data_IF_373378009223
#
_entry.id   IF_373378009223
#
_cell.length_a   1.000
_cell.length_b   1.000
_cell.length_c   1.000
_cell.angle_alpha   90.00
_cell.angle_beta   90.00
_cell.angle_gamma   90.00
#
_symmetry.space_group_name_H-M   'P 1'
#
loop_
_entity.id
_entity.type
_entity.pdbx_description
1 polymer ?
#
# COMPACT_ATOMS: atom_id res chain seq x y z
N UNK A 1 18.38 -34.79 -19.45
CA UNK A 1 17.37 -34.20 -19.89
C UNK A 1 15.69 -34.58 -19.35
N UNK A 2 15.58 -36.30 -18.81
CA UNK A 2 14.36 -36.48 -17.94
C UNK A 2 14.54 -35.92 -16.07
N UNK A 3 15.71 -35.59 -15.72
CA UNK A 3 15.47 -34.31 -14.91
C UNK A 3 14.55 -33.76 -14.76
N UNK A 4 14.79 -33.09 -15.89
CA UNK A 4 14.20 -31.19 -16.46
C UNK A 4 13.15 -31.10 -16.55
N UNK A 5 12.74 -32.44 -17.11
CA UNK A 5 11.16 -32.61 -17.18
C UNK A 5 10.50 -32.73 -15.93
N UNK A 6 11.15 -33.73 -15.29
CA UNK A 6 10.42 -33.92 -13.97
C UNK A 6 10.81 -32.46 -13.30
N UNK A 7 11.43 -31.52 -12.80
CA UNK A 7 11.71 -30.48 -12.30
C UNK A 7 10.68 -29.25 -12.93
N UNK A 8 10.33 -29.32 -14.17
CA UNK A 8 9.24 -28.44 -14.71
C UNK A 8 7.49 -28.95 -14.55
N UNK A 9 7.59 -30.17 -14.25
CA UNK A 9 6.24 -30.78 -13.95
C UNK A 9 6.21 -30.56 -12.54
N UNK A 10 7.14 -30.95 -11.44
CA UNK A 10 6.88 -30.89 -9.82
C UNK A 10 6.71 -28.95 -9.59
N UNK A 11 7.32 -28.17 -10.85
CA UNK A 11 6.88 -26.56 -10.50
C UNK A 11 5.58 -26.41 -10.66
N UNK A 12 5.07 -27.20 -12.19
CA UNK A 12 3.74 -26.57 -12.72
C UNK A 12 3.11 -27.30 -11.92
N UNK A 13 2.79 -28.76 -10.82
CA UNK A 13 2.55 -29.24 -9.56
C UNK A 13 2.42 -28.42 -8.97
N UNK A 14 3.55 -27.66 -8.31
CA UNK A 14 3.38 -26.76 -7.25
C UNK A 14 2.51 -25.49 -7.31
N UNK A 15 3.09 -24.82 -8.29
CA UNK A 15 2.36 -23.88 -8.74
C UNK A 15 0.49 -23.54 -8.64
N UNK A 16 0.16 -24.81 -9.73
CA UNK A 16 -1.20 -25.53 -9.68
C UNK A 16 -1.45 -25.55 -8.12
N UNK A 17 -0.90 -26.54 -7.17
CA UNK A 17 -1.17 -26.61 -5.99
C UNK A 17 -1.39 -25.18 -5.01
N UNK A 18 -0.42 -24.46 -5.74
CA UNK A 18 -0.61 -23.44 -5.04
C UNK A 18 -2.12 -22.24 -5.16
N UNK A 19 -2.48 -22.34 -6.40
CA UNK A 19 -3.58 -21.78 -6.67
C UNK A 19 -5.02 -22.53 -6.55
N UNK A 20 -4.76 -24.08 -6.23
CA UNK A 20 -5.78 -25.01 -5.69
C UNK A 20 -5.61 -25.04 -4.20
N UNK A 21 -4.00 -24.49 -3.19
CA UNK A 21 -4.13 -23.92 -2.22
C UNK A 21 -4.90 -22.73 -1.37
N UNK A 22 -5.07 -21.66 -2.27
CA UNK A 22 -5.52 -20.51 -2.08
C UNK A 22 -6.94 -20.72 -2.72
N UNK A 23 -7.70 -21.94 -3.03
CA UNK A 23 -8.83 -22.40 -3.25
C UNK A 23 -9.13 -23.50 -2.00
N UNK A 24 -8.95 -23.54 -1.03
CA UNK A 24 -9.12 -24.46 -0.08
C UNK A 24 -9.54 -23.55 1.17
N UNK A 25 -10.55 -24.80 1.60
CA UNK A 25 -11.62 -23.70 2.45
C UNK A 25 -11.21 -23.81 3.81
N UNK A 26 -10.27 -22.85 4.50
CA UNK A 26 -9.82 -22.41 5.73
C UNK A 26 -11.12 -22.24 6.81
N UNK A 27 -10.62 -23.37 7.70
CA UNK A 27 -11.78 -23.70 9.07
C UNK A 27 -12.17 -22.32 9.57
N UNK A 28 -13.19 -22.24 9.71
CA UNK A 28 -13.82 -20.98 9.74
C UNK A 28 -13.04 -20.67 11.10
N UNK A 29 -12.38 -19.54 10.72
CA UNK A 29 -11.96 -18.15 11.74
C UNK A 29 -12.50 -16.99 11.66
N UNK A 30 -13.54 -16.26 11.89
CA UNK A 30 -13.52 -15.20 11.61
C UNK A 30 -13.63 -14.35 10.47
N UNK A 31 -14.80 -14.11 10.05
CA UNK A 31 -15.31 -13.41 8.93
C UNK A 31 -14.91 -12.09 8.68
N UNK A 32 -14.36 -11.04 10.12
CA UNK A 32 -13.62 -10.24 10.23
C UNK A 32 -12.55 -10.25 10.90
N UNK A 33 -10.94 -9.70 10.64
CA UNK A 33 -9.97 -9.73 11.41
C UNK A 33 -9.49 -8.49 11.38
N UNK A 34 -9.12 -7.51 12.30
CA UNK A 34 -8.27 -6.35 12.74
C UNK A 34 -7.10 -6.81 13.27
N UNK A 35 -5.56 -6.45 12.72
CA UNK A 35 -4.81 -6.00 13.08
C UNK A 35 -4.15 -4.65 13.41
N UNK A 36 -2.91 -4.41 13.83
CA UNK A 36 -2.19 -3.11 13.74
C UNK A 36 -0.76 -3.20 13.90
N UNK A 37 -0.14 -2.32 13.31
CA UNK A 37 1.36 -2.71 13.10
C UNK A 37 2.12 -0.94 13.72
N UNK A 38 2.02 -0.80 14.84
CA UNK A 38 3.19 -1.36 15.35
C UNK A 38 1.98 -2.22 16.56
N UNK A 39 2.55 -2.45 17.32
CA UNK A 39 1.69 -2.91 18.88
C UNK A 39 1.53 -1.85 19.80
N UNK A 40 2.94 -1.30 20.14
CA UNK A 40 3.14 -0.29 20.70
C UNK A 40 3.24 0.62 19.80
N UNK A 41 2.59 2.15 20.07
CA UNK A 41 3.18 3.32 19.00
C UNK A 41 3.53 4.61 19.68
N UNK A 42 4.51 5.08 19.56
CA UNK A 42 5.48 6.01 20.37
C UNK A 42 4.76 7.27 19.34
N UNK A 43 5.18 8.21 20.09
CA UNK A 43 5.02 9.26 20.03
C UNK A 43 5.46 9.73 18.34
N UNK A 44 5.01 10.39 17.44
CA UNK A 44 5.10 10.62 16.36
C UNK A 44 5.14 9.58 15.30
N UNK A 45 5.29 8.00 15.85
CA UNK A 45 4.79 6.68 15.03
C UNK A 45 3.44 6.72 14.39
N UNK A 46 4.19 6.58 13.06
CA UNK A 46 2.87 6.36 12.20
C UNK A 46 1.92 4.74 12.73
N UNK A 47 0.70 4.36 11.81
CA UNK A 47 0.16 3.15 12.66
C UNK A 47 0.16 2.64 11.15
N UNK A 48 -0.44 1.40 10.91
CA UNK A 48 -0.78 0.25 9.81
C UNK A 48 -1.64 -0.17 10.03
N UNK A 49 -3.42 -0.05 9.98
CA UNK A 49 -3.95 -1.03 10.06
C UNK A 49 -4.74 -1.93 9.47
N UNK A 50 -4.69 -3.56 9.55
CA UNK A 50 -4.65 -3.91 8.21
C UNK A 50 -6.39 -5.16 8.95
N UNK A 51 -7.03 -5.17 7.93
CA UNK A 51 -8.37 -5.74 8.00
C UNK A 51 -8.02 -6.96 7.15
N UNK A 52 -8.66 -8.12 7.38
CA UNK A 52 -9.50 -9.19 7.14
C UNK A 52 -10.88 -9.25 6.65
N UNK A 53 -11.37 -8.89 5.45
CA UNK A 53 -12.73 -9.47 4.53
C UNK A 53 -12.69 -10.20 4.25
N UNK A 54 -13.15 -11.30 4.21
CA UNK A 54 -13.53 -12.36 3.19
C UNK A 54 -14.80 -12.72 2.45
N UNK A 55 -15.86 -12.02 2.67
CA UNK A 55 -16.83 -11.00 1.97
C UNK A 55 -16.71 -9.76 0.71
N UNK A 56 -17.02 -10.18 -0.44
CA UNK A 56 -16.98 -8.97 -1.50
C UNK A 56 -17.88 -8.42 -1.05
N UNK A 57 -17.54 -7.05 -0.94
CA UNK A 57 -17.62 -6.04 -0.44
C UNK A 57 -17.50 -4.69 -1.59
N UNK A 58 -18.76 -3.95 -1.70
CA UNK A 58 -18.40 -2.50 -2.28
C UNK A 58 -17.36 -1.36 -1.88
N UNK A 59 -17.65 -1.31 -0.25
CA UNK A 59 -16.84 -0.31 0.40
C UNK A 59 -16.85 -0.83 1.47
N UNK A 60 -15.02 -0.68 1.84
CA UNK A 60 -14.32 -1.09 3.28
C UNK A 60 -13.50 0.03 3.83
N UNK A 61 -14.20 0.58 4.75
CA UNK A 61 -13.60 1.59 5.02
C UNK A 61 -13.05 1.68 7.26
N UNK A 62 -12.19 2.77 7.61
CA UNK A 62 -11.51 2.44 8.65
C UNK A 62 -12.17 3.66 9.34
N UNK A 63 -13.06 3.95 9.90
CA UNK A 63 -13.64 5.08 10.57
C UNK A 63 -12.61 5.31 12.51
N UNK A 64 -12.24 6.17 12.40
CA UNK A 64 -10.78 6.70 13.00
C UNK A 64 -11.30 7.79 13.87
N UNK A 65 -11.21 7.50 15.30
CA UNK A 65 -11.38 8.86 16.03
C UNK A 65 -10.16 9.21 17.19
N UNK A 66 -9.47 10.44 16.72
CA UNK A 66 -8.43 10.76 17.36
C UNK A 66 -9.06 12.08 18.09
N UNK A 67 -8.18 11.54 20.00
CA UNK A 67 -8.40 11.98 20.82
C UNK A 67 -7.29 13.07 21.32
N UNK A 68 -6.83 14.21 21.40
CA UNK A 68 -5.70 14.43 22.12
C UNK A 68 -5.72 15.57 23.33
N UNK A 69 -5.27 15.15 24.18
CA UNK A 69 -5.48 15.65 25.30
C UNK A 69 -4.54 16.60 25.69
N UNK A 70 -4.39 17.90 26.19
CA UNK A 70 -3.17 18.68 27.00
C UNK A 70 -3.55 19.03 28.08
N UNK A 71 -2.58 18.54 29.34
CA UNK A 71 -2.54 19.68 30.40
C UNK A 71 -1.32 19.68 30.79
N UNK A 72 -1.71 20.30 31.89
CA UNK A 72 -0.43 21.47 32.72
C UNK A 72 -0.45 21.36 34.52
N UNK A 73 0.46 21.01 34.76
CA UNK A 73 0.79 21.28 36.86
C UNK A 73 1.74 22.25 37.03
N UNK A 74 1.54 22.87 37.85
CA UNK A 74 0.07 23.25 38.53
C UNK A 74 -0.96 23.61 37.57
N UNK A 75 -1.96 23.21 37.57
CA UNK A 75 -3.51 23.52 36.88
C UNK A 75 -3.78 25.05 36.85
N UNK A 76 -3.00 25.89 37.84
CA UNK A 76 -3.89 27.37 37.83
C UNK A 76 -2.81 28.11 37.19
N UNK A 77 -1.92 27.61 36.09
CA UNK A 77 -0.76 28.16 35.72
C UNK A 77 -0.79 29.43 34.38
N UNK A 78 -1.80 28.22 33.68
CA UNK A 78 -2.41 29.09 32.16
C UNK A 78 -3.86 28.27 31.82
N UNK A 79 -4.88 28.98 31.01
CA UNK A 79 -5.79 28.33 30.70
C UNK A 79 -5.50 27.85 29.41
N UNK A 80 -5.24 26.18 29.34
CA UNK A 80 -5.64 25.53 28.09
C UNK A 80 -6.79 25.49 27.07
N UNK A 81 -6.39 25.48 25.82
CA UNK A 81 -7.49 24.53 24.87
C UNK A 81 -8.29 23.78 25.52
N UNK A 82 -9.58 23.26 25.21
CA UNK A 82 -10.46 21.67 25.39
C UNK A 82 -9.32 21.07 24.30
N UNK A 83 -9.58 19.90 24.66
CA UNK A 83 -9.34 18.67 24.15
C UNK A 83 -9.66 18.59 22.79
N UNK A 84 -8.85 17.98 21.54
CA UNK A 84 -9.10 17.76 20.60
C UNK A 84 -9.85 16.43 20.24
N UNK A 85 -11.00 16.04 19.52
CA UNK A 85 -11.43 15.08 19.26
C UNK A 85 -12.06 15.33 17.81
N UNK A 86 -11.22 14.62 16.97
CA UNK A 86 -11.79 14.61 15.75
C UNK A 86 -11.98 13.09 15.11
N UNK A 87 -12.67 13.03 14.11
CA UNK A 87 -13.42 11.78 13.49
C UNK A 87 -13.20 12.04 12.07
N UNK A 88 -12.61 10.91 11.19
CA UNK A 88 -12.42 10.72 9.96
C UNK A 88 -12.67 8.91 9.24
N UNK A 89 -13.32 8.90 8.16
CA UNK A 89 -13.40 7.61 7.52
C UNK A 89 -12.34 7.54 6.52
N UNK A 90 -11.24 6.48 6.56
CA UNK A 90 -10.11 6.25 5.83
C UNK A 90 -10.60 4.92 4.50
N UNK A 91 -10.68 4.83 3.00
CA UNK A 91 -10.88 3.87 2.35
C UNK A 91 -9.72 2.76 2.87
N UNK A 92 -10.03 1.62 3.23
CA UNK A 92 -8.60 0.55 2.91
C UNK A 92 -8.30 0.55 1.85
N UNK A 93 -6.93 -0.20 1.45
CA UNK A 93 -6.22 -0.19 0.62
C UNK A 93 -6.38 -1.77 -0.18
N UNK A 94 -6.84 -2.57 -0.52
CA UNK A 94 -6.28 -3.91 -0.73
C UNK A 94 -5.12 -4.07 -1.15
N UNK A 95 -4.66 -5.30 -0.39
CA UNK A 95 -2.91 -5.71 -0.62
C UNK A 95 -2.61 -6.93 -1.59
N UNK A 96 -1.95 -6.66 -2.76
CA UNK A 96 -1.81 -6.82 -3.55
C UNK A 96 -1.14 -8.74 -4.01
N UNK A 97 -0.53 -9.03 -2.75
CA UNK A 97 -0.13 -10.24 -2.29
C UNK A 97 -0.76 -11.09 -1.39
N UNK A 98 -1.80 -10.38 -1.10
CA UNK A 98 -2.56 -11.18 0.25
C UNK A 98 -4.03 -10.93 -0.05
N UNK A 99 -5.11 -12.04 -0.77
CA UNK A 99 -6.45 -11.80 -0.68
C UNK A 99 -7.12 -11.45 0.71
N UNK A 100 -8.15 -11.00 0.25
CA UNK A 100 -8.99 -10.44 1.20
C UNK A 100 -8.69 -9.72 2.49
N UNK A 101 -7.21 -8.93 2.51
CA UNK A 101 -6.54 -8.15 3.19
C UNK A 101 -6.20 -6.92 2.60
N UNK A 102 -6.96 -5.46 3.49
CA UNK A 102 -6.85 -4.60 3.51
C UNK A 102 -5.89 -3.56 4.47
N UNK A 103 -5.05 -2.98 4.04
CA UNK A 103 -4.82 -1.78 4.86
C UNK A 103 -4.99 -0.19 4.64
N UNK A 104 -5.15 0.39 6.37
CA UNK A 104 -5.11 1.94 6.20
C UNK A 104 -4.21 2.44 6.79
N UNK A 105 -3.71 4.04 6.80
CA UNK A 105 -2.41 4.16 7.45
C UNK A 105 -3.15 5.38 8.48
N UNK A 106 -2.91 5.23 9.74
CA UNK A 106 -3.00 6.33 10.63
C UNK A 106 -1.75 7.02 11.01
N UNK A 107 -1.62 8.82 10.69
CA UNK A 107 -0.69 9.42 10.95
C UNK A 107 -0.16 9.23 12.47
N UNK A 108 0.99 9.52 12.94
CA UNK A 108 1.78 9.80 14.10
C UNK A 108 0.98 10.56 15.13
N UNK A 109 0.77 10.24 16.00
CA UNK A 109 0.80 11.55 17.04
C UNK A 109 1.49 11.53 17.77
N UNK A 110 1.05 12.97 18.17
CA UNK A 110 2.35 13.78 19.86
C UNK A 110 1.56 13.19 21.18
N UNK A 111 2.53 12.07 21.52
CA UNK A 111 2.57 11.95 23.18
C UNK A 111 4.08 12.77 24.14
N UNK A 112 3.93 13.21 24.12
CA UNK A 112 5.51 13.84 25.24
C UNK A 112 4.90 14.97 26.26
N UNK A 113 5.58 14.91 27.49
CA UNK A 113 5.38 15.30 28.59
C UNK A 113 6.91 16.54 28.61
N UNK A 114 6.38 17.69 28.51
CA UNK A 114 7.86 18.96 28.42
C UNK A 114 7.89 19.41 30.23
N UNK A 115 8.72 19.29 30.77
CA UNK A 115 8.74 20.69 31.40
C UNK A 115 9.79 21.63 31.39
N UNK A 116 9.01 22.81 31.36
CA UNK A 116 9.42 24.38 31.46
C UNK A 116 9.73 25.01 32.63
N UNK A 117 10.68 25.95 32.51
CA UNK A 117 10.83 26.66 33.72
C UNK A 117 10.00 28.33 32.84
N UNK A 118 9.52 29.02 34.21
CA UNK A 118 9.12 29.71 33.68
C UNK A 118 9.35 31.23 34.97
N UNK A 119 9.41 32.20 34.62
CA UNK A 119 9.54 33.97 35.81
C UNK A 119 7.51 33.66 36.10
N UNK A 120 7.20 33.41 37.05
CA UNK A 120 6.17 33.29 37.38
C UNK A 120 5.57 34.91 38.03
N UNK A 121 6.64 35.68 38.14
CA UNK A 121 6.73 36.82 39.26
C UNK A 121 8.38 37.21 38.93
N UNK A 122 8.44 38.71 38.97
CA UNK A 122 9.90 39.32 38.46
C UNK A 122 10.75 38.63 39.73
N UNK A 123 11.91 37.87 39.11
CA UNK A 123 12.89 37.02 40.18
C UNK A 123 12.51 35.51 40.80
N UNK A 124 11.47 35.20 40.44
CA UNK A 124 10.83 33.97 41.07
C UNK A 124 10.82 33.11 39.63
N UNK A 125 11.70 32.32 39.63
CA UNK A 125 11.26 31.06 39.07
C UNK A 125 10.03 29.75 39.44
N UNK A 126 9.39 29.76 37.96
CA UNK A 126 8.37 28.92 38.72
C UNK A 126 9.05 27.51 37.68
N UNK A 127 8.42 26.49 37.67
CA UNK A 127 8.58 24.80 37.10
C UNK A 127 7.08 24.60 36.60
N UNK A 128 6.72 24.16 35.68
CA UNK A 128 5.28 23.49 34.92
C UNK A 128 6.12 22.47 34.02
N UNK A 129 4.83 21.13 34.28
CA UNK A 129 4.95 20.00 33.46
C UNK A 129 3.83 20.28 32.29
N UNK A 130 3.86 20.32 31.20
CA UNK A 130 2.71 20.42 30.12
C UNK A 130 2.93 18.76 29.98
N UNK A 131 1.91 18.36 29.47
CA UNK A 131 1.43 16.96 29.71
C UNK A 131 0.58 16.83 27.92
N UNK A 132 1.17 16.28 27.13
CA UNK A 132 0.33 15.88 25.91
C UNK A 132 0.14 14.13 25.25
N UNK A 133 -1.38 13.87 25.57
CA UNK A 133 -1.18 12.43 25.47
C UNK A 133 -2.09 12.67 24.31
N UNK A 134 -1.87 11.76 23.55
CA UNK A 134 -2.99 10.59 22.07
C UNK A 134 -3.95 9.80 22.23
N UNK A 135 -4.76 9.76 22.11
CA UNK A 135 -5.77 8.47 21.66
C UNK A 135 -6.22 8.23 20.82
N UNK A 136 -6.17 7.10 20.31
CA UNK A 136 -6.84 6.75 19.07
C UNK A 136 -8.00 5.34 19.66
N UNK A 137 -9.31 5.54 18.55
CA UNK A 137 -10.28 4.47 18.57
C UNK A 137 -10.48 4.91 16.84
N UNK A 138 -10.59 3.12 16.56
CA UNK A 138 -10.97 2.99 15.25
C UNK A 138 -12.08 1.40 14.84
N UNK A 139 -12.67 1.71 13.92
CA UNK A 139 -13.62 0.99 13.47
C UNK A 139 -13.53 0.61 12.23
N UNK A 140 -13.71 -0.96 11.79
CA UNK A 140 -13.85 -1.29 10.39
C UNK A 140 -15.45 -1.59 9.88
N UNK A 141 -15.72 -1.19 9.33
CA UNK A 141 -16.98 -0.61 8.02
C UNK A 141 -16.70 -1.16 7.24
N UNK A 142 -17.88 -1.94 7.04
CA UNK A 142 -18.15 -3.40 6.09
C UNK A 142 -19.57 -2.74 5.16
N UNK A 143 -19.29 -2.62 3.80
CA UNK A 143 -20.87 -1.57 3.35
C UNK A 143 -21.47 -1.11 4.20
N UNK A 144 -20.69 0.24 4.67
CA UNK A 144 -21.43 1.08 6.09
C UNK A 144 -21.77 0.66 7.38
N UNK A 145 -21.76 -1.01 7.73
CA UNK A 145 -21.55 -1.74 9.04
C UNK A 145 -20.73 -2.03 9.86
N UNK A 146 -20.56 -1.49 11.33
CA UNK A 146 -19.53 -1.65 11.91
C UNK A 146 -19.49 -2.98 12.46
N UNK A 147 -18.23 -3.79 12.15
CA UNK A 147 -17.84 -5.27 12.15
C UNK A 147 -16.87 -5.61 12.79
N UNK A 148 -15.78 -4.78 13.07
CA UNK A 148 -14.72 -4.74 14.25
C UNK A 148 -14.34 -3.44 14.59
N UNK A 149 -13.64 -3.07 15.73
CA UNK A 149 -12.93 -1.99 16.43
C UNK A 149 -11.90 -2.59 16.71
N UNK A 150 -10.72 -1.64 17.41
CA UNK A 150 -9.60 -1.60 18.16
C UNK A 150 -9.38 -0.11 18.68
N UNK A 151 -7.93 -0.02 19.41
CA UNK A 151 -7.60 0.96 20.35
C UNK A 151 -6.20 1.20 20.60
N UNK A 152 -5.74 2.35 21.09
CA UNK A 152 -4.60 2.62 21.33
C UNK A 152 -4.18 3.57 21.88
N UNK A 153 -3.50 3.98 23.01
CA UNK A 153 -2.61 5.30 23.44
C UNK A 153 -1.63 5.24 22.89
N UNK A 154 -1.14 6.55 22.39
CA UNK A 154 0.36 6.76 22.11
C UNK A 154 1.29 6.84 23.60
N UNK A 155 2.49 6.45 23.26
CA UNK A 155 2.92 5.91 24.71
C UNK A 155 4.30 7.09 24.15
N UNK A 156 5.10 7.72 25.51
CA UNK A 156 6.19 8.82 25.27
C UNK A 156 7.45 8.00 25.05
N UNK A 157 8.14 8.75 23.82
CA UNK A 157 9.49 7.98 23.49
C UNK A 157 9.91 8.67 22.05
N UNK A 158 10.74 7.80 21.95
CA UNK A 158 10.90 8.44 20.29
C UNK A 158 11.22 6.94 19.70
N UNK A 159 10.86 6.98 17.84
CA UNK A 159 11.33 6.20 17.36
C UNK A 159 12.52 5.84 17.36
N UNK A 160 12.66 4.49 17.55
CA UNK A 160 14.35 3.92 17.75
C UNK A 160 14.86 3.12 16.30
N UNK A 161 13.88 2.95 14.95
CA UNK A 161 13.90 2.34 13.83
C UNK A 161 14.36 3.64 12.97
N UNK A 162 14.83 3.32 11.79
CA UNK A 162 14.84 3.95 10.71
C UNK A 162 14.65 3.10 9.71
N UNK A 163 13.87 2.52 9.21
CA UNK A 163 13.44 1.59 8.29
C UNK A 163 12.96 1.94 6.67
N UNK A 164 13.61 1.93 5.66
CA UNK A 164 13.81 2.51 4.39
C UNK A 164 12.57 2.20 4.15
N UNK A 165 11.61 3.17 3.25
CA UNK A 165 9.79 3.53 2.89
C UNK A 165 9.53 1.82 2.03
N UNK A 166 8.72 1.59 2.59
CA UNK A 166 7.95 0.56 1.56
C UNK A 166 6.83 0.93 0.46
N UNK A 167 6.97 1.00 -0.93
CA UNK A 167 6.64 0.87 -1.58
C UNK A 167 5.36 0.38 -2.78
N UNK A 168 4.34 0.13 -2.47
CA UNK A 168 3.30 -0.45 -3.64
C UNK A 168 3.10 -0.32 -4.54
N UNK A 169 3.21 -0.16 -5.89
CA UNK A 169 2.27 0.01 -7.47
C UNK A 169 1.23 -1.34 -7.63
N UNK A 170 0.33 -0.37 -8.12
CA UNK A 170 -0.67 -1.32 -9.07
C UNK A 170 -1.33 -0.27 -10.00
N UNK A 171 -2.35 -1.55 -11.19
CA UNK A 171 -2.91 -0.91 -11.89
C UNK A 171 -4.34 -0.23 -11.11
N UNK A 172 -4.47 1.26 -11.56
CA UNK A 172 -5.40 1.24 -10.61
C UNK A 172 -7.00 0.50 -10.70
N UNK A 173 -7.22 0.67 -11.85
CA UNK A 173 -8.35 -0.89 -12.27
C UNK A 173 -8.39 -2.40 -10.88
N UNK A 174 -7.02 -2.78 -10.35
CA UNK A 174 -7.04 -3.27 -9.29
C UNK A 174 -7.48 -3.32 -7.94
N UNK A 175 -7.50 -1.94 -7.63
CA UNK A 175 -8.50 -1.13 -6.62
C UNK A 175 -10.13 -1.34 -6.81
N UNK A 176 -10.68 -1.24 -7.82
CA UNK A 176 -11.72 -1.18 -8.17
C UNK A 176 -12.48 -2.44 -8.76
N UNK A 177 -11.53 -3.62 -8.96
CA UNK A 177 -12.26 -4.67 -9.44
C UNK A 177 -10.90 -6.15 -8.88
N UNK A 178 -11.51 -6.78 -7.72
CA UNK A 178 -10.68 -7.71 -7.22
C UNK A 178 -10.25 -8.81 -8.11
N UNK A 179 -11.36 -9.11 -9.17
CA UNK A 179 -10.68 -10.35 -10.11
C UNK A 179 -9.85 -9.90 -10.95
N UNK A 180 -9.64 -8.51 -10.99
CA UNK A 180 -8.02 -7.85 -12.07
C UNK A 180 -6.77 -8.39 -10.84
N UNK A 181 -7.17 -7.77 -9.28
CA UNK A 181 -6.16 -8.02 -8.62
C UNK A 181 -5.68 -9.80 -8.32
N UNK A 182 -6.71 -10.79 -8.48
CA UNK A 182 -6.31 -11.83 -8.53
C UNK A 182 -5.55 -12.51 -9.91
N UNK A 183 -6.05 -11.91 -11.32
CA UNK A 183 -5.60 -12.56 -11.83
C UNK A 183 -4.07 -11.43 -12.77
N UNK A 184 -3.70 -10.23 -12.42
CA UNK A 184 -2.59 -10.11 -12.03
C UNK A 184 -1.64 -9.62 -11.00
N UNK A 185 -2.22 -9.88 -9.30
CA UNK A 185 -1.53 -9.43 -8.33
C UNK A 185 -1.58 -7.73 -8.64
N UNK A 186 -2.46 -7.07 -9.35
CA UNK A 186 -2.22 -5.67 -9.60
C UNK A 186 -0.88 -5.36 -10.20
N UNK A 187 -0.05 -6.38 -10.63
CA UNK A 187 1.24 -5.88 -11.79
C UNK A 187 0.74 -5.90 -13.27
N UNK A 188 -0.15 -5.94 -13.44
CA UNK A 188 -1.11 -5.50 -15.19
C UNK A 188 -2.21 -5.45 -15.02
N UNK A 189 -2.82 -4.95 -16.60
CA UNK A 189 -4.02 -5.00 -16.42
C UNK A 189 -4.88 -6.39 -16.28
N UNK A 190 -6.27 -6.33 -17.18
CA UNK A 190 -7.06 -7.48 -17.43
C UNK A 190 -6.42 -8.16 -18.34
N UNK A 191 -6.15 -9.16 -18.31
CA UNK A 191 -5.71 -10.28 -19.63
C UNK A 191 -4.16 -9.48 -19.67
N UNK A 192 -3.69 -9.08 -18.67
CA UNK A 192 -2.00 -8.47 -19.27
C UNK A 192 -2.31 -7.72 -20.75
N UNK A 193 -2.85 -7.01 -20.74
CA UNK A 193 -3.11 -6.19 -21.97
C UNK A 193 -3.52 -5.00 -21.50
N UNK A 194 -3.59 -4.36 -22.90
CA UNK A 194 -3.85 -2.75 -23.09
C UNK A 194 -4.21 -2.32 -24.50
N UNK A 195 -5.46 -1.98 -24.80
CA UNK A 195 -5.11 -1.70 -26.31
C UNK A 195 -4.64 -0.20 -26.71
N UNK A 196 -3.99 -0.25 -27.62
CA UNK A 196 -3.56 0.95 -28.84
C UNK A 196 -4.26 1.99 -28.38
N UNK A 197 -3.70 3.26 -28.05
CA UNK A 197 -4.20 4.49 -27.90
C UNK A 197 -4.71 4.90 -26.58
N UNK A 198 -4.71 3.63 -25.88
CA UNK A 198 -5.16 4.19 -24.12
C UNK A 198 -4.17 4.00 -23.26
N UNK A 199 -4.07 4.82 -22.56
CA UNK A 199 -3.35 5.41 -21.36
C UNK A 199 -3.63 4.09 -20.25
N UNK A 200 -2.23 3.70 -19.08
CA UNK A 200 -2.68 2.83 -17.96
C UNK A 200 -2.41 4.09 -16.96
N UNK A 201 -3.34 3.51 -15.46
CA UNK A 201 -3.45 4.54 -14.56
C UNK A 201 -3.03 3.38 -13.64
N UNK A 202 -1.72 3.64 -12.69
CA UNK A 202 -0.95 2.78 -11.75
C UNK A 202 -0.82 3.62 -10.48
N UNK A 203 -1.45 3.21 -9.34
CA UNK A 203 -1.70 3.72 -8.28
C UNK A 203 -0.32 3.26 -7.48
N UNK A 204 0.41 4.28 -7.01
CA UNK A 204 1.44 4.19 -5.92
C UNK A 204 1.12 4.92 -4.80
N UNK A 205 1.55 3.87 -3.55
CA UNK A 205 1.45 3.89 -2.63
C UNK A 205 2.87 3.84 -1.83
N UNK A 206 3.22 5.02 -0.99
CA UNK A 206 4.00 4.96 -0.54
C UNK A 206 4.11 5.11 1.07
N UNK A 207 5.04 4.48 1.75
CA UNK A 207 4.81 4.74 3.51
C UNK A 207 6.34 4.45 4.08
N UNK A 208 6.51 5.88 4.98
CA UNK A 208 7.44 5.47 5.85
C UNK A 208 7.47 6.00 7.24
N UNK A 209 8.35 5.68 8.19
CA UNK A 209 8.01 6.19 9.68
C UNK A 209 8.09 7.55 9.83
N UNK A 210 9.27 8.53 8.93
CA UNK A 210 9.25 9.57 9.18
C UNK A 210 8.93 10.69 7.65
N UNK A 211 8.80 9.92 6.96
CA UNK A 211 8.17 10.38 5.43
C UNK A 211 8.83 10.43 4.25
N UNK A 212 7.48 10.44 2.87
CA UNK A 212 8.38 10.33 1.73
C UNK A 212 9.00 11.66 1.16
N UNK A 213 9.67 11.87 0.90
CA UNK A 213 10.77 12.92 0.24
C UNK A 213 10.28 12.68 -1.06
N UNK A 214 9.89 11.71 -1.74
CA UNK A 214 9.63 11.77 -3.62
C UNK A 214 9.54 10.67 -3.57
N UNK A 215 8.09 10.28 -4.78
CA UNK A 215 7.29 8.96 -5.10
C UNK A 215 7.56 9.31 -6.69
N UNK A 216 7.59 8.62 -7.45
CA UNK A 216 7.52 8.49 -8.77
C UNK A 216 7.51 7.40 -9.42
N UNK A 217 6.74 7.21 -11.32
CA UNK A 217 6.26 5.97 -11.59
C UNK A 217 7.30 5.96 -12.74
N UNK A 218 8.29 4.95 -12.51
CA UNK A 218 9.10 4.48 -13.84
C UNK A 218 8.65 3.90 -14.76
N UNK A 219 8.94 4.12 -16.27
CA UNK A 219 8.28 3.05 -17.20
C UNK A 219 8.91 2.92 -18.45
N UNK A 220 9.24 1.71 -18.98
CA UNK A 220 9.79 1.73 -20.21
C UNK A 220 8.92 1.03 -21.10
N UNK A 221 9.12 1.31 -22.66
CA UNK A 221 8.65 0.37 -23.77
C UNK A 221 9.91 -0.59 -24.83
N UNK A 222 8.94 -1.72 -24.32
CA UNK A 222 10.37 -2.65 -25.30
C UNK A 222 11.85 -2.93 -24.50
N UNK A 223 11.79 -2.62 -23.58
CA UNK A 223 13.22 -2.47 -22.98
C UNK A 223 13.95 -1.56 -23.11
N UNK A 224 13.45 -0.60 -23.55
CA UNK A 224 14.25 0.85 -23.77
C UNK A 224 14.71 1.32 -22.43
N UNK A 225 15.01 3.00 -22.87
CA UNK A 225 15.17 3.45 -21.11
C UNK A 225 14.06 4.12 -20.63
N UNK A 226 14.13 3.68 -19.18
CA UNK A 226 13.42 4.64 -18.53
C UNK A 226 12.80 5.44 -18.63
N UNK A 227 11.69 6.20 -18.70
CA UNK A 227 11.15 7.01 -18.62
C UNK A 227 10.49 7.56 -17.20
N UNK A 228 10.20 8.60 -16.95
CA UNK A 228 9.50 9.47 -15.57
C UNK A 228 7.51 9.59 -16.02
N UNK A 229 6.47 8.61 -15.58
CA UNK A 229 5.13 8.93 -15.72
C UNK A 229 4.75 10.12 -15.37
N UNK A 230 3.34 11.13 -15.67
CA UNK A 230 2.86 12.05 -14.85
C UNK A 230 2.41 11.65 -13.94
N UNK A 231 2.46 11.94 -12.67
CA UNK A 231 1.75 12.08 -11.39
C UNK A 231 0.77 12.77 -10.95
N UNK A 232 -0.40 12.97 -10.20
CA UNK A 232 -1.66 13.37 -9.83
C UNK A 232 -1.66 12.76 -8.28
N UNK A 233 -2.10 13.67 -7.62
CA UNK A 233 -2.14 13.81 -6.55
C UNK A 233 -4.05 12.83 -6.23
N UNK A 234 -3.55 11.45 -5.37
CA UNK A 234 -5.26 10.99 -4.52
C UNK A 234 -5.84 11.60 -4.16
N UNK A 235 -7.37 12.47 -4.30
CA UNK A 235 -8.63 12.39 -3.32
C UNK A 235 -8.08 11.99 -1.71
N UNK A 236 -7.71 10.94 -1.48
CA UNK A 236 -7.09 9.96 -0.53
C UNK A 236 -6.05 10.79 0.55
N UNK A 237 -5.46 11.86 -0.35
CA UNK A 237 -4.59 12.68 0.43
C UNK A 237 -4.74 13.98 0.69
N UNK A 238 -6.34 14.28 0.37
CA UNK A 238 -6.97 15.19 0.51
C UNK A 238 -7.54 15.23 1.97
N UNK A 239 -8.54 13.79 2.12
CA UNK A 239 -8.19 13.75 3.80
C UNK A 239 -7.52 13.43 4.63
N UNK A 240 -5.98 12.95 4.58
CA UNK A 240 -5.56 13.15 5.55
C UNK A 240 -4.76 14.37 6.02
N UNK A 241 -4.55 15.13 4.69
CA UNK A 241 -4.46 16.55 4.79
C UNK A 241 -5.28 17.66 5.87
N UNK A 242 -6.82 17.09 5.60
CA UNK A 242 -7.41 17.78 6.76
C UNK A 242 -7.01 17.40 7.90
N UNK A 243 -7.12 16.33 8.29
CA UNK A 243 -6.88 15.62 9.44
C UNK A 243 -5.08 16.14 10.11
N UNK A 244 -4.27 16.29 9.38
CA UNK A 244 -2.96 16.55 9.42
C UNK A 244 -3.02 18.36 9.72
N UNK A 245 -3.97 18.99 9.13
CA UNK A 245 -4.38 20.19 9.78
C UNK A 245 -4.86 20.95 11.09
N UNK A 246 -5.91 19.77 11.48
CA UNK A 246 -6.49 20.13 12.31
C UNK A 246 -5.74 19.68 13.38
N UNK A 247 -5.16 18.63 13.63
CA UNK A 247 -3.99 18.35 14.75
C UNK A 247 -3.38 19.56 15.28
N UNK A 248 -2.28 19.77 13.69
CA UNK A 248 -1.28 20.58 13.64
C UNK A 248 -1.90 22.17 14.37
N UNK A 249 -3.15 22.71 13.84
CA UNK A 249 -3.51 23.76 14.34
C UNK A 249 -3.89 23.62 15.91
N UNK A 250 -4.77 22.68 16.46
CA UNK A 250 -4.59 22.51 18.24
C UNK A 250 -3.36 22.45 18.72
N UNK A 251 -2.09 21.55 17.95
CA UNK A 251 -0.93 21.64 18.55
C UNK A 251 -0.40 23.49 18.50
N UNK A 252 -0.89 24.37 17.62
CA UNK A 252 -0.76 25.55 17.14
C UNK A 252 -1.56 26.71 18.40
N UNK A 253 -2.36 26.41 18.33
CA UNK A 253 -3.23 26.63 19.66
C UNK A 253 -2.33 26.65 20.84
N UNK A 254 -2.11 25.30 21.39
CA UNK A 254 -1.53 25.47 22.74
C UNK A 254 0.17 25.27 22.51
N UNK A 255 1.06 26.03 21.37
CA UNK A 255 2.04 26.54 21.67
C UNK A 255 2.20 27.99 21.70
N UNK A 256 0.95 28.54 20.83
CA UNK A 256 0.85 29.52 21.33
C UNK A 256 0.16 30.42 22.67
N UNK A 257 -0.08 29.42 23.39
CA UNK A 257 -0.98 29.87 24.97
C UNK A 257 0.25 29.53 26.02
N UNK A 258 1.19 28.52 25.55
CA UNK A 258 2.65 28.25 26.30
C UNK A 258 3.64 29.23 26.56
N UNK A 259 3.84 29.67 25.13
CA UNK A 259 4.74 30.82 24.34
C UNK A 259 4.40 32.14 25.45
N UNK A 260 3.14 32.57 26.51
CA UNK A 260 2.89 33.32 26.99
C UNK A 260 3.94 33.36 28.31
N UNK A 261 4.26 32.55 28.59
CA UNK A 261 5.01 32.12 30.00
C UNK A 261 6.57 31.71 29.44
N UNK A 262 6.55 31.22 28.72
CA UNK A 262 7.83 30.57 27.84
C UNK A 262 7.61 30.86 26.32
N UNK A 263 8.53 31.61 25.96
CA UNK A 263 8.34 32.63 24.83
C UNK A 263 9.27 31.51 23.90
N UNK A 264 10.32 31.19 23.92
CA UNK A 264 10.84 30.09 22.85
C UNK A 264 10.13 28.61 23.13
N UNK A 265 9.17 28.20 23.81
CA UNK A 265 8.46 26.92 23.68
C UNK A 265 8.07 26.55 21.79
N UNK A 266 8.23 25.21 21.71
CA UNK A 266 7.65 24.54 20.38
C UNK A 266 7.04 23.16 20.74
N UNK A 267 6.57 22.96 19.96
CA UNK A 267 5.96 21.81 19.16
C UNK A 267 5.92 21.00 18.07
N UNK A 268 6.72 20.23 18.42
CA UNK A 268 6.68 19.13 16.58
C UNK A 268 5.30 18.85 16.00
N UNK A 269 5.35 19.28 15.15
CA UNK A 269 3.80 19.68 14.02
C UNK A 269 4.26 17.93 13.29
N UNK A 270 3.14 17.00 13.22
CA UNK A 270 2.82 15.88 12.53
C UNK A 270 2.91 15.92 11.41
N UNK A 271 3.48 15.40 10.64
CA UNK A 271 3.88 14.98 9.27
C UNK A 271 3.31 14.24 8.42
N UNK A 272 2.75 14.01 7.41
CA UNK A 272 2.73 12.95 6.35
C UNK A 272 3.34 11.71 6.37
N UNK A 273 3.37 10.85 7.13
CA UNK A 273 4.31 9.06 6.94
C UNK A 273 4.01 8.45 5.83
N UNK A 274 3.01 8.86 4.38
CA UNK A 274 3.00 8.37 3.23
C UNK A 274 2.21 9.28 2.09
N UNK A 275 2.74 8.77 1.13
CA UNK A 275 2.07 9.16 -0.32
C UNK A 275 1.33 8.41 -1.57
N UNK A 276 0.28 8.83 -1.53
CA UNK A 276 -0.67 7.95 -2.52
C UNK A 276 -0.92 8.84 -3.56
N UNK A 277 -0.48 8.69 -5.19
CA UNK A 277 -0.17 8.72 -6.20
C UNK A 277 -0.89 8.32 -7.12
N UNK A 278 -1.44 9.22 -7.80
CA UNK A 278 -2.18 8.14 -9.20
C UNK A 278 -0.78 8.76 -10.19
N UNK A 279 -0.42 7.62 -11.08
CA UNK A 279 0.36 7.96 -11.99
C UNK A 279 -0.03 7.27 -13.47
N UNK A 280 0.40 7.81 -14.79
CA UNK A 280 -0.24 8.17 -16.29
C UNK A 280 0.68 7.67 -16.87
N UNK A 281 0.70 5.95 -17.28
CA UNK A 281 1.73 5.95 -18.45
C UNK A 281 0.76 6.29 -19.72
N UNK A 282 1.17 6.96 -20.70
CA UNK A 282 0.78 7.42 -21.71
C UNK A 282 0.60 6.30 -22.81
N UNK A 283 -0.84 6.75 -23.37
CA UNK A 283 -0.65 5.68 -24.81
C UNK A 283 0.17 5.44 -25.70
N UNK A 284 0.15 4.42 -26.05
CA UNK A 284 1.47 3.23 -26.54
C UNK A 284 0.68 2.80 -27.76
N UNK A 285 1.26 2.61 -29.02
CA UNK A 285 1.11 1.86 -30.38
C UNK A 285 0.99 0.34 -29.89
N UNK A 286 0.31 -0.47 -30.90
CA UNK A 286 -0.03 -1.69 -30.52
C UNK A 286 1.58 -2.33 -31.29
N UNK A 287 1.74 -3.49 -30.71
CA UNK A 287 3.15 -4.51 -30.64
C UNK A 287 3.90 -3.88 -30.19
N UNK A 288 3.98 -3.34 -29.13
CA UNK A 288 4.77 -3.03 -28.04
C UNK A 288 4.27 -3.77 -26.70
N UNK A 289 5.36 -4.02 -25.80
CA UNK A 289 5.11 -4.15 -24.77
C UNK A 289 5.68 -3.03 -23.25
N UNK A 290 5.50 -3.15 -21.81
CA UNK A 290 5.42 -1.95 -21.23
C UNK A 290 6.12 -2.63 -19.89
N UNK A 291 6.80 -2.50 -19.56
CA UNK A 291 7.41 -2.15 -17.83
C UNK A 291 7.19 -1.33 -17.19
N UNK A 292 6.78 -1.28 -16.17
CA UNK A 292 6.95 -0.06 -15.07
C UNK A 292 6.66 -0.65 -13.50
N UNK A 293 7.30 0.46 -12.76
CA UNK A 293 7.79 0.29 -11.28
C UNK A 293 7.39 1.51 -10.47
N UNK A 294 6.90 1.10 -8.97
CA UNK A 294 7.17 2.72 -8.14
C UNK A 294 8.92 2.88 -7.82
N UNK A 295 9.01 4.02 -7.72
CA UNK A 295 10.20 4.01 -7.03
C UNK A 295 9.50 5.43 -5.72
N UNK A 296 10.27 4.88 -4.53
CA UNK A 296 10.30 5.62 -3.18
C UNK A 296 11.81 6.60 -2.59
N UNK A 297 11.69 7.81 -2.36
CA UNK A 297 12.80 8.15 -1.61
C UNK A 297 12.27 9.20 -0.31
N UNK A 298 12.85 8.36 0.85
CA UNK A 298 12.20 8.69 2.35
C UNK A 298 13.24 10.30 2.43
N UNK A 299 12.86 10.52 3.30
CA UNK A 299 13.66 12.12 4.33
C UNK A 299 15.04 11.93 4.55
N UNK A 300 15.40 11.02 4.89
CA UNK A 300 16.61 10.51 5.10
C UNK A 300 18.06 9.88 3.89
N UNK A 301 16.85 9.34 2.57
CA UNK A 301 17.15 9.32 1.55
C UNK A 301 17.78 7.86 1.02
N UNK A 302 17.06 7.59 2.07
CA UNK A 302 16.87 5.76 1.30
C UNK A 302 16.09 5.70 0.37
N UNK A 303 16.55 4.84 -1.02
CA UNK A 303 15.21 4.71 -2.21
C UNK A 303 14.97 3.08 -2.00
N UNK A 304 13.71 3.05 -2.66
CA UNK A 304 13.37 1.87 -2.82
C UNK A 304 12.53 1.46 -4.03
N UNK A 305 12.27 0.43 -4.57
CA UNK A 305 11.80 0.22 -5.85
C UNK A 305 10.12 -0.54 -5.45
N UNK A 306 9.26 -0.81 -5.98
CA UNK A 306 8.26 -1.64 -5.85
C UNK A 306 8.97 -3.01 -6.94
N UNK A 307 8.02 -4.29 -7.22
CA UNK A 307 7.97 -5.14 -8.20
C UNK A 307 7.82 -4.30 -9.15
N UNK A 308 8.27 -5.00 -10.49
CA UNK A 308 8.05 -4.10 -11.67
C UNK A 308 6.70 -5.03 -12.46
N UNK A 309 5.68 -4.19 -12.65
CA UNK A 309 4.40 -4.88 -13.83
C UNK A 309 4.63 -4.50 -15.32
N UNK A 310 4.00 -5.37 -15.80
CA UNK A 310 4.20 -5.85 -17.31
C UNK A 310 2.88 -5.47 -18.12
N UNK A 311 2.99 -5.47 -18.95
CA UNK A 311 1.32 -5.53 -20.14
C UNK A 311 2.00 -5.24 -21.48
N UNK A 312 1.54 -5.96 -22.22
CA UNK A 312 1.87 -5.95 -23.95
C UNK A 312 0.40 -5.03 -24.19
N UNK A 313 0.61 -4.21 -25.70
CA UNK A 313 -0.15 -3.45 -26.02
C UNK A 313 -0.67 -3.82 -27.29
N UNK A 314 -1.81 -4.40 -27.52
CA UNK A 314 -2.79 -4.82 -28.49
C UNK A 314 -3.56 -4.00 -30.04
N UNK A 315 -3.35 -4.42 -30.63
CA UNK A 315 -4.85 -3.92 -31.64
C UNK A 315 -6.28 -4.31 -31.23
N UNK A 316 -6.68 -3.43 -30.53
CA UNK A 316 -8.12 -3.91 -29.60
C UNK A 316 -9.25 -3.67 -31.13
N UNK A 317 -8.68 -2.59 -31.81
CA UNK A 317 -9.76 -2.59 -33.03
C UNK A 317 -10.18 -3.92 -34.16
N UNK A 318 -8.77 -5.04 -33.91
CA UNK A 318 -8.64 -6.15 -34.33
C UNK A 318 -10.36 -6.94 -34.35
N UNK A 319 -10.98 -7.43 -35.78
CA UNK A 319 -12.07 -7.96 -35.50
C UNK A 319 -11.54 -9.74 -35.08
N UNK A 320 -10.48 -10.20 -35.14
CA UNK A 320 -9.88 -11.54 -34.72
C UNK A 320 -9.73 -11.29 -33.18
N UNK A 321 -10.25 -11.62 -32.20
CA UNK A 321 -9.65 -11.78 -30.85
C UNK A 321 -9.49 -13.76 -30.65
N UNK A 322 -8.11 -13.17 -30.24
CA UNK A 322 -6.96 -14.47 -29.80
C UNK A 322 -6.85 -14.62 -27.79
N UNK A 323 -7.42 -15.75 -27.41
CA UNK A 323 -6.98 -15.65 -26.18
C UNK A 323 -5.89 -16.36 -26.16
N UNK A 324 -4.80 -16.64 -25.37
CA UNK A 324 -3.21 -16.75 -24.98
C UNK A 324 -3.45 -17.81 -23.92
N UNK A 325 -3.38 -18.67 -23.91
CA UNK A 325 -3.06 -18.88 -22.21
C UNK A 325 -1.42 -19.68 -22.20
N UNK A 326 -1.07 -18.80 -21.32
CA UNK A 326 0.77 -18.46 -21.30
C UNK A 326 1.01 -18.76 -19.36
N UNK A 327 1.16 -19.71 -19.50
CA UNK A 327 1.72 -19.84 -17.71
C UNK A 327 3.16 -18.54 -17.34
N UNK A 328 3.91 -18.68 -18.71
CA UNK A 328 4.89 -17.62 -18.65
C UNK A 328 5.40 -16.22 -18.75
N UNK A 329 4.49 -15.65 -18.61
CA UNK A 329 4.40 -14.31 -18.29
C UNK A 329 3.98 -13.98 -16.86
N UNK A 330 3.77 -14.79 -15.63
CA UNK A 330 3.28 -15.12 -14.68
C UNK A 330 4.80 -15.12 -13.85
N UNK A 331 5.36 -16.63 -14.45
CA UNK A 331 6.92 -16.88 -14.02
C UNK A 331 8.17 -16.28 -14.73
N UNK A 332 8.13 -15.39 -15.62
CA UNK A 332 9.15 -14.44 -16.04
C UNK A 332 8.87 -13.48 -14.81
N UNK A 333 8.08 -12.63 -14.99
CA UNK A 333 7.80 -11.93 -13.94
C UNK A 333 8.06 -11.82 -12.54
N UNK A 334 7.73 -12.88 -11.94
CA UNK A 334 8.03 -13.52 -10.27
C UNK A 334 9.63 -13.84 -10.84
N UNK A 335 10.30 -14.41 -11.18
CA UNK A 335 11.90 -14.08 -11.44
C UNK A 335 12.34 -13.05 -11.87
N UNK A 336 12.09 -12.28 -12.53
CA UNK A 336 12.39 -10.38 -12.43
C UNK A 336 12.57 -10.02 -11.58
N UNK A 337 11.20 -10.23 -10.41
CA UNK A 337 10.75 -9.41 -9.18
C UNK A 337 11.26 -9.94 -7.92
N UNK A 338 12.50 -11.05 -8.07
CA UNK A 338 12.85 -12.39 -6.57
C UNK A 338 13.35 -11.54 -5.78
N UNK A 339 14.60 -10.18 -6.31
CA UNK A 339 15.00 -9.61 -5.11
C UNK A 339 13.96 -8.56 -4.40
N UNK A 340 13.23 -7.69 -5.36
CA UNK A 340 12.26 -6.92 -4.74
C UNK A 340 11.38 -7.56 -3.51
N UNK A 341 11.06 -9.00 -4.33
CA UNK A 341 10.26 -9.54 -3.21
C UNK A 341 10.66 -10.03 -1.87
N UNK A 342 12.31 -10.17 -1.76
CA UNK A 342 12.89 -10.32 -0.67
C UNK A 342 13.34 -9.15 -0.07
N UNK A 343 13.65 -8.15 -0.62
CA UNK A 343 14.11 -6.76 0.15
C UNK A 343 12.49 -6.52 0.77
N UNK A 344 11.34 -6.92 -0.36
CA UNK A 344 10.22 -6.26 0.37
C UNK A 344 9.41 -7.05 1.74
N UNK A 345 9.76 -8.55 1.75
CA UNK A 345 9.30 -9.67 3.38
C UNK A 345 10.30 -8.46 4.05
N UNK A 346 11.59 -8.73 4.03
CA UNK A 346 12.69 -8.17 5.24
C UNK A 346 11.95 -7.07 5.95
N UNK A 347 11.75 -5.66 4.73
CA UNK A 347 10.80 -4.58 5.62
C UNK A 347 9.78 -4.55 5.86
N UNK A 348 8.93 -5.30 5.25
CA UNK A 348 7.65 -5.82 6.08
C UNK A 348 8.04 -6.29 7.51
N UNK A 349 8.83 -7.23 7.89
CA UNK A 349 9.14 -7.91 8.71
C UNK A 349 9.76 -6.31 10.15
N UNK A 350 10.73 -5.63 9.33
CA UNK A 350 11.08 -4.37 10.14
C UNK A 350 10.10 -3.58 10.70
N UNK A 351 9.07 -3.23 9.99
CA UNK A 351 7.78 -2.44 9.82
C UNK A 351 6.29 -3.55 10.71
N UNK A 352 6.81 -4.29 11.34
CA UNK A 352 6.20 -5.71 12.21
C UNK A 352 5.27 -5.79 11.58
N UNK A 353 4.53 -6.39 10.36
CA UNK A 353 3.70 -6.32 9.78
C UNK A 353 3.05 -8.00 9.99
N UNK A 354 2.19 -7.97 10.69
CA UNK A 354 1.55 -9.37 10.74
C UNK A 354 2.03 -10.89 9.97
N UNK A 355 2.73 -11.53 10.62
CA UNK A 355 3.15 -12.77 9.64
C UNK A 355 1.79 -13.58 8.77
N UNK A 356 0.94 -13.42 8.89
CA UNK A 356 -0.12 -14.15 8.05
C UNK A 356 -0.55 -13.32 6.90
N UNK A 357 0.04 -11.73 6.95
CA UNK A 357 -0.44 -11.29 5.91
C UNK A 357 1.23 -11.40 4.85
N UNK A 358 2.16 -11.56 5.27
CA UNK A 358 3.59 -11.90 5.01
C UNK A 358 3.61 -13.65 4.15
N UNK A 359 2.59 -14.06 5.06
CA UNK A 359 2.81 -15.72 4.14
C UNK A 359 2.45 -15.82 2.59
N UNK A 360 1.57 -15.28 2.23
CA UNK A 360 1.89 -15.34 0.65
C UNK A 360 2.90 -14.54 0.23
N UNK A 361 3.51 -13.45 0.23
CA UNK A 361 4.23 -13.01 -0.61
C UNK A 361 5.61 -13.68 0.16
N UNK A 362 6.12 -14.66 0.51
CA UNK A 362 7.18 -15.83 1.04
C UNK A 362 7.37 -16.38 0.14
N UNK A 363 6.11 -16.81 -0.11
CA UNK A 363 5.48 -18.32 -0.73
C UNK A 363 6.22 -17.79 -2.37
N UNK A 364 5.47 -16.45 -2.42
CA UNK A 364 5.77 -15.47 -3.92
C UNK A 364 7.09 -15.98 -4.28
N UNK A 365 8.11 -15.29 -3.38
CA UNK A 365 9.45 -15.08 -2.65
C UNK A 365 10.10 -17.04 -3.09
N UNK A 366 9.83 -17.68 -2.22
CA UNK A 366 10.28 -18.94 -2.50
C UNK A 366 9.76 -19.55 -4.00
N UNK A 367 8.85 -19.38 -4.56
CA UNK A 367 8.71 -19.70 -5.99
C UNK A 367 9.37 -19.04 -7.14
N UNK A 368 9.68 -17.70 -6.89
CA UNK A 368 10.37 -16.99 -7.60
C UNK A 368 12.15 -17.55 -7.48
N UNK A 369 12.50 -18.10 -6.26
CA UNK A 369 13.80 -18.65 -6.12
C UNK A 369 14.42 -19.54 -7.15
N UNK A 370 13.24 -20.74 -6.76
CA UNK A 370 13.00 -21.70 -7.42
C UNK A 370 13.13 -21.45 -8.78
N UNK A 371 11.94 -20.40 -9.76
CA UNK A 371 12.23 -20.45 -10.74
C UNK A 371 13.67 -19.86 -11.18
N UNK A 372 13.97 -18.87 -10.61
CA UNK A 372 15.79 -18.20 -10.37
C UNK A 372 16.67 -19.30 -10.79
N UNK A 373 16.45 -19.98 -9.87
CA UNK A 373 17.99 -21.28 -9.54
C UNK A 373 17.40 -22.99 -10.73
N UNK A 374 16.00 -23.25 -10.76
CA UNK A 374 16.09 -24.03 -11.64
C UNK A 374 15.63 -23.69 -13.28
N UNK A 375 14.70 -22.37 -13.20
CA UNK A 375 13.79 -22.39 -14.70
C UNK A 375 14.51 -21.74 -15.68
N UNK A 376 14.45 -21.99 -16.81
CA UNK A 376 14.67 -21.19 -18.09
C UNK A 376 13.27 -20.38 -18.50
N UNK A 377 13.24 -19.70 -18.48
CA UNK A 377 11.80 -18.60 -18.51
C UNK A 377 12.62 -17.89 -19.31
N UNK A 378 12.29 -18.34 -20.98
CA UNK A 378 12.20 -17.35 -21.91
C UNK A 378 11.31 -16.05 -21.86
N UNK A 379 11.57 -15.11 -22.33
CA UNK A 379 10.10 -14.09 -22.06
C UNK A 379 9.57 -13.83 -23.81
N UNK A 380 8.12 -14.06 -23.35
CA UNK A 380 7.01 -14.22 -24.45
C UNK A 380 6.95 -13.12 -24.96
N UNK A 381 7.58 -12.64 -26.47
CA UNK A 381 7.18 -11.45 -27.05
C UNK A 381 5.75 -11.66 -28.25
N UNK A 382 5.12 -11.80 -27.12
CA UNK A 382 3.33 -11.66 -27.74
C UNK A 382 2.79 -10.41 -28.13
N UNK A 383 3.70 -9.01 -27.67
CA UNK A 383 3.67 -7.72 -28.48
C UNK A 383 3.47 -7.81 -29.82
N UNK A 384 4.44 -8.88 -30.88
CA UNK A 384 4.40 -9.09 -31.91
C UNK A 384 3.01 -9.59 -32.94
N UNK A 385 2.58 -10.29 -32.07
CA UNK A 385 0.97 -10.56 -32.06
C UNK A 385 0.16 -10.07 -32.17
N UNK A 386 -0.30 -8.88 -30.62
CA UNK A 386 -0.67 -7.57 -30.48
C UNK A 386 -0.76 -6.88 -31.29
N UNK A 387 0.58 -6.27 -32.37
CA UNK A 387 0.34 -5.72 -33.55
C UNK A 387 -0.79 -6.13 -34.72
N UNK A 388 -1.28 -6.92 -34.58
CA UNK A 388 -2.17 -7.33 -35.46
C UNK A 388 -3.60 -7.45 -35.02
N UNK A 389 -3.73 -8.63 -33.61
CA UNK A 389 -4.86 -8.98 -32.96
C UNK A 389 -4.83 -8.29 -31.91
N UNK A 390 -6.22 -8.49 -31.06
CA UNK A 390 -6.59 -8.16 -30.05
C UNK A 390 -6.47 -9.60 -29.33
N UNK A 391 -5.49 -9.26 -28.26
CA UNK A 391 -5.18 -10.75 -27.86
C UNK A 391 -5.75 -10.59 -26.20
N UNK A 392 -5.67 -11.74 -25.41
CA UNK A 392 -6.17 -12.10 -24.25
C UNK A 392 -4.71 -12.79 -23.47
N UNK A 393 -4.15 -13.00 -22.33
CA UNK A 393 -3.28 -13.78 -22.08
C UNK A 393 -4.02 -13.90 -20.79
N UNK A 394 -4.02 -15.34 -20.73
CA UNK A 394 -4.62 -15.73 -19.38
C UNK A 394 -3.33 -17.14 -18.72
N UNK A 395 -3.79 -17.27 -17.15
CA UNK A 395 -2.99 -18.36 -16.63
C UNK A 395 -3.93 -19.70 -16.76
N UNK A 396 -3.51 -20.94 -17.06
CA UNK A 396 -4.25 -22.12 -17.19
C UNK A 396 -4.83 -22.16 -15.70
N UNK A 397 -6.06 -21.60 -15.35
CA UNK A 397 -6.79 -21.65 -14.51
C UNK A 397 -8.74 -22.46 -15.02
N UNK A 398 -9.32 -22.31 -13.90
CA UNK A 398 -10.56 -22.99 -14.32
C UNK A 398 -11.59 -21.64 -14.78
N UNK A 399 -10.68 -20.37 -14.87
CA UNK A 399 -11.62 -18.81 -15.71
C UNK A 399 -11.22 -19.22 -17.39
N UNK A 400 -10.40 -20.10 -18.11
CA UNK A 400 -10.36 -20.35 -19.34
C UNK A 400 -11.89 -20.94 -20.04
N UNK A 401 -12.71 -21.32 -19.61
CA UNK A 401 -14.10 -21.29 -19.63
C UNK A 401 -14.80 -20.54 -19.69
N UNK A 402 -14.69 -19.51 -19.12
CA UNK A 402 -15.05 -18.04 -18.97
C UNK A 402 -14.57 -16.94 -20.29
N UNK A 403 -13.59 -17.17 -20.11
CA UNK A 403 -12.65 -16.60 -21.68
C UNK A 403 -12.88 -17.33 -22.69
N UNK A 404 -13.55 -17.99 -22.90
CA UNK A 404 -13.70 -19.17 -24.13
C UNK A 404 -15.08 -18.92 -24.47
N UNK A 405 -16.34 -18.17 -23.55
CA UNK A 405 -17.15 -18.08 -24.14
C UNK A 405 -17.53 -17.19 -25.29
N UNK A 406 -18.17 -17.14 -26.30
CA UNK A 406 -19.10 -16.24 -26.44
C UNK A 406 -18.56 -14.48 -26.48
N UNK A 407 -18.54 -13.41 -26.58
CA UNK A 407 -19.04 -12.02 -26.04
C UNK A 407 -20.03 -12.08 -27.16
N UNK A 408 -21.70 -12.53 -26.66
CA UNK A 408 -22.64 -12.25 -26.99
C UNK A 408 -22.60 -10.51 -25.77
N UNK A 409 -22.76 -9.80 -26.83
CA UNK A 409 -22.95 -8.15 -26.11
C UNK A 409 -22.35 -7.52 -25.53
N UNK A 410 -21.54 -6.29 -26.08
CA UNK A 410 -21.28 -5.31 -25.37
C UNK A 410 -21.02 -5.21 -23.94
N UNK A 411 -19.55 -4.80 -23.47
CA UNK A 411 -19.01 -4.46 -22.24
C UNK A 411 -17.71 -5.13 -22.38
N UNK A 412 -16.55 -4.41 -22.12
CA UNK A 412 -16.25 -3.38 -21.82
C UNK A 412 -15.05 -2.38 -22.35
#
# INVERSE_FOLDING_TARGET
MKLRVYTLLTMALLISFFIAYNTSPFTATDLYVLKRSPKKVYSMQPVLVFAKVVKPAEEILLRVNIEVVVSIKPEETISLPPSLSVSYSLRMIPLPWTREWYVALIPGLISETFTIRYEALPGIAAEAEIKLSSRVEYKLLVDGVEVAEGEYEVLEGEITRRVPPIIISMVRHALEDVEVMKETYGLGPRGWVLGAGMPLEVVLIAFDDRGIKKINLEYSVCSGAWKQAELRKDPYMDLIGKLLEDVNEFLGKVESIIRTIKPDFTLPRVKCPFSVVNAIIPAQKAGVYVLFRGRAIDVDGNEQFSPIGLYYVVNAESKVRILIIDPHVWIWLFQRNCKEFGDAIRRYMEYEIPEEILGNLTIIKEIADMILKYGITPFHHWELLGKHYNLYITWPDERIKESLKECDRGRI
#
